data_IF_230494805018
#
_entry.id   IF_230494805018
#
_cell.length_a   1.000
_cell.length_b   1.000
_cell.length_c   1.000
_cell.angle_alpha   90.00
_cell.angle_beta   90.00
_cell.angle_gamma   90.00
#
_symmetry.space_group_name_H-M   'P 1'
#
loop_
_entity.id
_entity.type
_entity.pdbx_description
1 polymer ?
#
# COMPACT_ATOMS: atom_id res chain seq x y z
N UNK A 1 8.63 -58.32 -26.04
CA UNK A 1 8.51 -56.89 -25.68
C UNK A 1 7.85 -56.14 -25.19
N UNK A 2 7.35 -56.48 -23.88
CA UNK A 2 8.19 -55.69 -22.51
C UNK A 2 8.06 -54.35 -22.10
N UNK A 3 7.77 -54.47 -20.95
CA UNK A 3 7.95 -54.75 -19.85
C UNK A 3 9.20 -54.88 -19.42
N UNK A 4 9.67 -54.14 -17.79
CA UNK A 4 8.73 -53.57 -16.87
C UNK A 4 8.77 -52.05 -16.81
N UNK A 5 7.70 -51.30 -15.63
CA UNK A 5 7.03 -51.41 -14.41
C UNK A 5 8.46 -51.31 -13.44
N UNK A 6 8.14 -50.89 -12.21
CA UNK A 6 7.08 -50.20 -11.12
C UNK A 6 7.76 -48.82 -10.53
N UNK A 7 7.10 -48.39 -9.78
CA UNK A 7 5.72 -47.80 -8.54
C UNK A 7 5.69 -47.01 -8.22
N UNK A 8 4.83 -46.47 -7.29
CA UNK A 8 4.01 -46.81 -6.28
C UNK A 8 3.71 -46.26 -5.22
N UNK A 9 2.43 -45.65 -4.70
CA UNK A 9 1.88 -44.79 -3.74
C UNK A 9 2.46 -43.71 -3.28
N UNK A 10 1.46 -42.93 -2.52
CA UNK A 10 0.57 -42.53 -1.62
C UNK A 10 0.92 -42.41 -0.33
N UNK A 11 0.45 -41.81 -0.26
CA UNK A 11 0.68 -41.48 1.89
C UNK A 11 -0.60 -41.42 2.34
N UNK A 12 -1.06 -42.43 2.73
CA UNK A 12 -2.84 -42.39 3.40
C UNK A 12 -2.78 -42.08 5.09
N UNK A 13 -3.16 -42.47 5.78
CA UNK A 13 -3.22 -42.01 7.53
C UNK A 13 -2.54 -43.02 8.48
N UNK A 14 -1.98 -42.33 9.19
CA UNK A 14 -1.11 -43.41 9.95
C UNK A 14 -2.37 -42.98 11.38
N UNK A 15 -3.21 -43.33 11.30
CA UNK A 15 -4.17 -43.77 12.27
C UNK A 15 -3.40 -44.54 13.51
N UNK A 16 -3.55 -44.26 14.82
CA UNK A 16 -3.37 -45.30 16.30
C UNK A 16 -3.15 -46.09 15.93
N UNK A 17 -2.08 -46.47 17.09
CA UNK A 17 -2.51 -46.98 17.98
C UNK A 17 -1.53 -46.96 19.93
N UNK A 18 -2.24 -46.75 20.76
CA UNK A 18 -1.50 -47.27 22.13
C UNK A 18 -0.37 -46.88 22.77
N UNK A 19 -0.37 -46.24 24.13
CA UNK A 19 0.61 -46.92 25.24
C UNK A 19 -0.41 -47.28 25.68
N UNK A 20 0.31 -48.43 26.23
CA UNK A 20 -0.79 -49.42 27.25
C UNK A 20 -1.22 -48.94 29.14
N UNK A 21 -2.33 -49.08 29.28
CA UNK A 21 -2.53 -49.37 30.48
C UNK A 21 -1.72 -49.18 31.89
N UNK A 22 -2.34 -48.45 33.02
CA UNK A 22 -2.05 -48.63 34.19
C UNK A 22 -3.78 -48.66 34.71
N UNK A 23 -3.95 -49.27 35.34
CA UNK A 23 -5.14 -49.74 36.22
C UNK A 23 -5.58 -49.71 37.49
N UNK A 24 -5.91 -48.65 37.86
CA UNK A 24 -5.81 -48.07 39.64
C UNK A 24 -8.00 -47.93 39.51
N UNK A 25 -8.41 -48.63 40.91
CA UNK A 25 -9.70 -48.59 40.77
C UNK A 25 -10.83 -47.19 41.34
N UNK A 26 -11.82 -47.31 40.66
CA UNK A 26 -13.22 -46.73 41.96
C UNK A 26 -12.78 -45.22 42.75
N UNK A 27 -13.54 -44.32 41.89
CA UNK A 27 -14.60 -43.08 43.38
C UNK A 27 -15.69 -42.93 42.13
N UNK A 28 -17.01 -43.04 42.44
CA UNK A 28 -17.79 -42.16 42.04
C UNK A 28 -18.27 -40.87 41.96
N UNK A 29 -18.52 -40.35 40.76
CA UNK A 29 -18.51 -38.91 41.06
C UNK A 29 -19.73 -38.07 41.62
N UNK A 30 -18.82 -37.49 42.77
CA UNK A 30 -19.91 -36.55 43.62
C UNK A 30 -20.96 -35.65 42.66
N UNK A 31 -21.93 -35.06 42.86
CA UNK A 31 -22.12 -33.66 41.93
C UNK A 31 -21.94 -32.45 41.72
N UNK A 32 -21.22 -32.49 42.52
CA UNK A 32 -20.06 -30.93 41.99
C UNK A 32 -19.44 -30.55 41.02
N UNK A 33 -19.17 -31.67 40.11
CA UNK A 33 -18.33 -31.02 39.32
C UNK A 33 -19.15 -30.80 37.40
N UNK A 34 -20.40 -30.37 37.71
CA UNK A 34 -21.14 -29.77 36.48
C UNK A 34 -20.59 -28.56 36.76
N UNK A 35 -20.50 -27.82 37.68
CA UNK A 35 -20.16 -26.14 38.19
C UNK A 35 -19.17 -25.77 37.52
N UNK A 36 -17.92 -26.78 37.37
CA UNK A 36 -16.52 -26.10 36.69
C UNK A 36 -16.81 -25.45 35.26
N UNK A 37 -17.34 -26.54 34.36
CA UNK A 37 -17.46 -26.59 33.14
C UNK A 37 -18.24 -25.21 32.20
N UNK A 38 -19.47 -25.24 32.70
CA UNK A 38 -20.37 -23.78 32.71
C UNK A 38 -19.47 -22.44 32.75
N UNK A 39 -18.22 -21.92 33.63
CA UNK A 39 -17.50 -20.83 34.22
C UNK A 39 -16.46 -20.98 33.10
N UNK A 40 -16.47 -21.57 31.65
CA UNK A 40 -15.31 -21.64 30.86
C UNK A 40 -16.12 -20.99 29.33
N UNK A 41 -17.13 -20.85 29.66
CA UNK A 41 -18.24 -20.97 28.39
C UNK A 41 -18.55 -19.11 28.32
N UNK A 42 -18.52 -18.83 29.22
CA UNK A 42 -18.77 -17.42 29.77
C UNK A 42 -17.65 -16.32 29.31
N UNK A 43 -16.18 -17.18 29.25
CA UNK A 43 -15.03 -16.31 28.92
C UNK A 43 -15.49 -15.94 27.50
N UNK A 44 -15.66 -16.73 26.46
CA UNK A 44 -15.54 -16.82 25.38
C UNK A 44 -16.42 -15.47 24.51
N UNK A 45 -17.18 -15.38 24.90
CA UNK A 45 -18.31 -14.24 24.84
C UNK A 45 -18.09 -13.01 24.84
N UNK A 46 -16.95 -12.81 25.36
CA UNK A 46 -16.30 -11.10 25.79
C UNK A 46 -15.66 -10.50 24.90
N UNK A 47 -15.11 -10.98 23.46
CA UNK A 47 -14.42 -10.10 22.97
C UNK A 47 -15.94 -8.69 22.48
N UNK A 48 -15.10 -7.38 22.87
CA UNK A 48 -15.10 -6.18 22.00
C UNK A 48 -14.61 -6.29 20.94
N UNK A 49 -15.79 -5.79 20.18
CA UNK A 49 -15.49 -5.21 18.37
C UNK A 49 -14.25 -4.87 18.28
N UNK A 50 -12.80 -5.69 18.10
CA UNK A 50 -11.70 -5.13 17.40
C UNK A 50 -12.01 -3.92 16.29
N UNK A 51 -11.41 -2.61 16.64
CA UNK A 51 -11.92 -1.56 16.03
C UNK A 51 -11.23 -2.18 14.26
N UNK A 52 -11.86 -1.84 13.52
CA UNK A 52 -11.73 -1.89 12.09
C UNK A 52 -10.36 -0.69 11.78
N UNK A 53 -9.52 -0.85 12.54
CA UNK A 53 -8.19 -0.11 12.14
C UNK A 53 -7.89 -1.31 11.22
N UNK A 54 -7.87 -0.49 9.73
CA UNK A 54 -7.66 -1.66 9.07
C UNK A 54 -6.25 -2.71 9.22
N UNK A 55 -6.19 -3.40 8.81
CA UNK A 55 -5.13 -4.71 8.93
C UNK A 55 -3.25 -3.77 8.86
N UNK A 56 -2.80 -3.90 10.23
CA UNK A 56 -1.73 -3.15 10.05
C UNK A 56 -0.87 -4.21 9.70
N UNK A 57 -0.56 -4.31 8.13
CA UNK A 57 0.28 -4.23 7.58
C UNK A 57 1.93 -3.85 8.04
N UNK A 58 2.93 -4.68 8.02
CA UNK A 58 4.08 -3.78 7.75
C UNK A 58 4.81 -3.59 6.70
N UNK A 59 3.80 -2.69 5.97
CA UNK A 59 3.45 -2.21 4.44
C UNK A 59 4.13 -0.90 4.38
N UNK A 60 4.80 -0.72 3.46
CA UNK A 60 5.23 0.57 3.42
C UNK A 60 4.84 1.21 2.75
N UNK A 61 3.94 2.31 3.57
CA UNK A 61 3.22 3.06 2.84
C UNK A 61 4.17 4.41 2.04
N UNK A 62 3.71 5.03 0.64
CA UNK A 62 4.53 5.59 -0.09
C UNK A 62 3.46 7.01 0.34
N UNK A 63 3.99 8.27 0.10
CA UNK A 63 4.10 9.54 0.71
C UNK A 63 4.60 10.48 -0.08
N UNK A 64 4.10 10.50 -1.68
CA UNK A 64 4.50 11.62 -2.34
C UNK A 64 3.86 12.78 -2.24
N UNK A 65 4.92 13.79 -2.11
CA UNK A 65 4.39 15.55 -1.41
C UNK A 65 4.65 16.39 -2.98
N UNK A 66 3.76 17.06 -3.42
CA UNK A 66 4.13 17.68 -4.50
C UNK A 66 3.57 19.27 -4.00
N UNK A 67 4.50 20.62 -3.87
CA UNK A 67 3.84 21.58 -3.92
C UNK A 67 4.64 22.85 -5.06
N UNK A 68 3.23 23.31 -5.12
CA UNK A 68 3.15 24.12 -6.73
C UNK A 68 4.32 25.29 -5.84
N UNK A 69 4.53 25.93 -7.60
CA UNK A 69 5.33 27.57 -6.88
C UNK A 69 6.56 27.04 -6.19
N UNK A 70 7.19 26.28 -5.88
CA UNK A 70 7.99 26.13 -4.20
C UNK A 70 9.35 26.10 -5.15
N UNK A 71 9.88 27.17 -5.21
CA UNK A 71 11.03 27.21 -5.76
C UNK A 71 12.49 27.28 -4.82
N UNK A 72 13.91 26.37 -5.12
CA UNK A 72 14.32 26.05 -3.94
C UNK A 72 15.40 26.95 -3.46
N UNK A 73 15.50 27.89 -3.90
CA UNK A 73 16.73 29.24 -3.37
C UNK A 73 15.80 30.04 -2.53
N UNK A 74 14.09 29.37 -2.78
CA UNK A 74 13.14 30.88 -1.63
C UNK A 74 12.97 29.63 -0.30
N UNK A 75 13.37 28.45 -0.30
CA UNK A 75 13.69 27.34 1.26
C UNK A 75 14.60 27.59 2.18
N UNK A 76 13.92 27.54 3.73
CA UNK A 76 14.81 27.28 4.48
C UNK A 76 16.52 26.04 4.48
N UNK A 77 16.23 25.12 3.14
CA UNK A 77 17.20 24.42 2.39
C UNK A 77 18.13 24.98 1.35
N UNK A 78 18.01 25.83 0.69
CA UNK A 78 18.17 26.50 -0.15
C UNK A 78 19.18 28.21 0.75
N UNK A 79 19.53 28.80 -0.22
CA UNK A 79 20.07 30.40 0.04
C UNK A 79 19.54 31.24 0.09
N UNK A 80 18.39 30.85 1.02
CA UNK A 80 17.38 32.16 1.36
C UNK A 80 17.55 32.74 2.82
N UNK A 81 17.49 34.05 3.03
CA UNK A 81 17.73 34.66 4.23
C UNK A 81 16.29 34.00 5.46
N UNK A 82 15.59 34.16 5.04
CA UNK A 82 14.28 33.93 6.39
C UNK A 82 13.93 32.35 6.38
N UNK A 83 13.60 31.62 7.59
CA UNK A 83 13.15 30.71 7.78
C UNK A 83 11.69 30.35 7.41
N UNK A 84 11.56 30.21 6.28
CA UNK A 84 10.12 29.94 5.49
C UNK A 84 9.87 28.44 5.57
N UNK A 85 10.65 27.38 5.74
CA UNK A 85 10.54 26.09 5.51
C UNK A 85 11.31 24.91 6.59
N UNK A 86 10.73 25.60 7.98
CA UNK A 86 11.70 24.75 8.87
C UNK A 86 11.79 23.52 8.72
N UNK A 87 10.46 22.69 8.89
CA UNK A 87 10.04 21.33 9.27
C UNK A 87 10.68 20.60 7.83
N UNK A 88 10.88 21.34 6.43
CA UNK A 88 11.53 20.53 5.26
C UNK A 88 12.96 20.72 5.64
N UNK A 89 13.58 21.64 6.48
CA UNK A 89 15.21 21.50 6.37
C UNK A 89 15.39 20.23 7.85
N UNK A 90 14.05 20.64 8.95
CA UNK A 90 14.27 19.34 9.82
C UNK A 90 14.32 18.26 9.57
N UNK A 91 13.04 17.95 8.42
CA UNK A 91 13.50 16.81 8.14
C UNK A 91 14.57 16.01 6.93
N UNK A 92 14.84 16.93 6.21
CA UNK A 92 16.41 16.68 5.28
C UNK A 92 17.42 16.90 6.62
N UNK A 93 17.72 17.13 7.52
CA UNK A 93 19.22 17.55 8.36
C UNK A 93 18.74 16.07 9.10
N UNK A 94 17.65 15.67 9.74
CA UNK A 94 17.30 14.23 10.79
C UNK A 94 17.90 12.93 9.92
N UNK A 95 17.14 12.61 8.93
CA UNK A 95 16.62 11.38 8.00
C UNK A 95 16.62 11.26 6.54
N UNK A 96 16.55 13.03 5.52
CA UNK A 96 16.61 13.03 4.69
C UNK A 96 17.66 12.83 3.76
N UNK A 97 17.21 13.00 2.39
CA UNK A 97 17.91 12.96 1.14
C UNK A 97 17.84 14.02 0.58
N UNK A 98 19.06 15.10 0.54
CA UNK A 98 18.76 16.30 -0.76
C UNK A 98 18.98 15.76 -1.70
N UNK A 99 18.44 15.89 -3.02
CA UNK A 99 18.84 16.11 -4.16
C UNK A 99 18.97 18.07 -4.91
N UNK A 100 19.93 18.63 -4.48
CA UNK A 100 20.75 19.82 -5.25
C UNK A 100 20.46 20.00 -6.39
N UNK A 101 20.31 18.85 -7.10
CA UNK A 101 20.23 18.95 -9.34
C UNK A 101 18.83 18.50 -9.37
N UNK A 102 17.70 18.62 -8.44
CA UNK A 102 16.48 18.24 -8.84
C UNK A 102 15.80 19.45 -9.65
N UNK A 103 15.50 19.00 -11.26
CA UNK A 103 14.58 20.16 -12.08
C UNK A 103 13.00 19.42 -12.35
N UNK A 104 12.32 20.16 -12.66
CA UNK A 104 10.75 20.03 -13.00
C UNK A 104 11.05 19.56 -14.58
N UNK A 105 9.97 18.62 -15.18
CA UNK A 105 10.29 18.33 -16.36
C UNK A 105 9.63 19.51 -16.91
N UNK A 106 8.63 20.35 -16.57
CA UNK A 106 7.87 21.40 -17.22
C UNK A 106 8.04 22.90 -16.03
N UNK A 107 7.55 23.77 -16.67
CA UNK A 107 7.49 24.84 -16.10
C UNK A 107 5.69 25.18 -15.66
N UNK A 108 4.87 24.46 -16.14
CA UNK A 108 3.65 24.54 -16.37
C UNK A 108 3.13 23.44 -15.15
N UNK A 109 2.33 23.75 -14.45
CA UNK A 109 1.70 22.43 -13.05
C UNK A 109 0.94 21.13 -14.01
N UNK A 110 0.02 21.61 -14.79
CA UNK A 110 -0.57 19.72 -15.15
C UNK A 110 0.74 18.82 -15.95
N UNK A 111 1.44 19.76 -16.84
CA UNK A 111 2.72 18.67 -17.39
C UNK A 111 3.52 18.62 -16.16
N UNK A 112 3.97 19.34 -14.97
CA UNK A 112 4.92 18.66 -14.26
C UNK A 112 4.06 17.72 -13.60
N UNK A 113 2.86 17.82 -13.18
CA UNK A 113 2.36 16.70 -12.12
C UNK A 113 1.70 15.86 -12.66
N UNK A 114 1.54 15.45 -14.14
CA UNK A 114 1.22 14.51 -15.06
C UNK A 114 2.83 13.38 -15.33
N UNK A 115 3.80 14.42 -15.17
CA UNK A 115 5.41 13.68 -15.47
C UNK A 115 5.53 12.82 -14.35
N UNK A 116 5.49 13.46 -13.29
CA UNK A 116 5.71 12.52 -11.69
C UNK A 116 4.43 11.14 -11.32
N UNK A 117 3.41 11.70 -12.12
CA UNK A 117 2.17 10.61 -12.32
C UNK A 117 2.19 9.43 -13.10
N UNK A 118 3.41 9.92 -14.14
CA UNK A 118 3.04 8.66 -15.11
C UNK A 118 4.37 8.38 -15.27
N UNK A 119 5.34 8.66 -15.06
CA UNK A 119 6.85 8.32 -15.47
C UNK A 119 7.42 8.88 -16.73
N UNK A 120 6.48 9.93 -17.44
CA UNK A 120 6.45 9.99 -18.77
C UNK A 120 6.52 11.42 -18.96
N UNK A 121 7.51 11.76 -20.14
CA UNK A 121 7.50 13.08 -20.34
C UNK A 121 6.66 14.32 -20.51
N UNK A 122 6.70 15.45 -20.37
CA UNK A 122 5.66 16.51 -20.25
C UNK A 122 4.71 16.62 -21.28
N UNK A 123 5.44 16.46 -22.40
CA UNK A 123 4.56 16.39 -23.70
C UNK A 123 3.02 15.60 -24.08
N UNK A 124 3.35 14.50 -22.84
CA UNK A 124 1.94 13.63 -22.52
C UNK A 124 0.61 14.62 -22.41
N UNK A 125 1.02 15.55 -21.42
CA UNK A 125 0.23 16.01 -21.47
C UNK A 125 -0.15 17.25 -22.46
N UNK A 126 -1.30 17.19 -23.07
CA UNK A 126 -2.24 17.54 -24.61
C UNK A 126 -3.04 19.18 -24.36
N UNK A 127 -2.83 20.26 -24.78
CA UNK A 127 -4.12 21.20 -24.42
C UNK A 127 -4.23 21.09 -26.15
N UNK A 128 -5.79 20.99 -26.34
CA UNK A 128 -6.20 20.67 -27.45
C UNK A 128 -6.61 21.87 -28.01
N UNK A 129 -6.20 22.28 -28.75
CA UNK A 129 -6.41 23.74 -28.98
C UNK A 129 -7.26 23.21 -30.82
N UNK A 130 -8.51 23.44 -30.24
CA UNK A 130 -9.72 23.29 -31.23
C UNK A 130 -10.00 24.61 -32.29
N UNK A 131 -9.65 24.73 -33.42
CA UNK A 131 -9.53 25.93 -34.43
C UNK A 131 -10.77 25.52 -35.10
N UNK A 132 -11.81 26.54 -34.95
CA UNK A 132 -12.85 26.51 -35.54
C UNK A 132 -12.70 27.15 -37.21
N UNK A 133 -13.77 26.60 -38.06
CA UNK A 133 -13.34 27.11 -39.46
C UNK A 133 -14.06 28.76 -39.55
N UNK A 134 -14.24 29.26 -38.67
CA UNK A 134 -14.32 30.80 -38.88
C UNK A 134 -13.27 31.11 -37.57
N UNK A 135 -12.03 30.69 -37.28
CA UNK A 135 -11.15 31.15 -36.80
C UNK A 135 -11.00 31.43 -35.47
N UNK A 136 -12.18 30.89 -35.03
CA UNK A 136 -12.55 31.10 -33.41
C UNK A 136 -11.79 29.79 -32.93
N UNK A 137 -10.50 30.05 -31.53
CA UNK A 137 -9.98 29.00 -30.75
C UNK A 137 -10.86 28.68 -29.72
N UNK A 138 -11.54 27.28 -29.78
CA UNK A 138 -12.20 26.43 -28.67
C UNK A 138 -11.06 25.81 -28.18
N UNK A 139 -10.11 26.49 -27.41
CA UNK A 139 -9.79 26.01 -26.54
C UNK A 139 -9.73 26.29 -25.13
N UNK A 140 -10.54 25.80 -24.27
CA UNK A 140 -10.44 26.21 -23.21
C UNK A 140 -9.81 26.02 -22.46
N UNK A 141 -8.96 26.98 -21.57
CA UNK A 141 -7.39 27.28 -21.48
C UNK A 141 -7.20 26.45 -20.22
N UNK A 142 -8.24 25.71 -19.28
CA UNK A 142 -8.14 24.55 -18.30
C UNK A 142 -8.50 23.37 -18.81
N UNK A 143 -8.87 22.91 -20.12
CA UNK A 143 -8.91 21.75 -20.63
C UNK A 143 -7.48 21.00 -20.94
N UNK A 144 -7.21 20.19 -20.11
CA UNK A 144 -6.06 19.33 -20.87
C UNK A 144 -6.19 17.71 -21.31
N UNK A 145 -6.03 16.60 -21.79
CA UNK A 145 -5.84 15.68 -22.33
C UNK A 145 -4.50 14.68 -22.14
N UNK A 146 -4.94 13.67 -21.35
CA UNK A 146 -4.02 12.44 -21.23
C UNK A 146 -4.18 11.34 -21.68
N UNK A 147 -3.45 10.71 -22.63
CA UNK A 147 -4.21 9.68 -23.21
C UNK A 147 -4.29 8.41 -22.38
N UNK A 148 -4.76 7.31 -22.51
CA UNK A 148 -5.28 6.40 -21.44
C UNK A 148 -4.09 5.27 -21.44
N UNK A 149 -3.35 4.95 -22.57
CA UNK A 149 -2.38 4.41 -22.90
C UNK A 149 -1.19 4.19 -22.15
N UNK A 150 -1.27 5.92 -20.82
CA UNK A 150 0.21 5.68 -20.40
C UNK A 150 -0.20 5.37 -18.91
N UNK A 151 1.09 4.73 -18.20
CA UNK A 151 1.00 4.10 -16.96
C UNK A 151 0.77 5.35 -16.03
N UNK A 152 0.21 4.88 -15.00
CA UNK A 152 -0.13 6.14 -14.14
C UNK A 152 0.07 5.31 -12.72
N UNK A 153 0.58 6.01 -11.81
CA UNK A 153 1.33 5.72 -10.34
C UNK A 153 0.30 5.02 -9.87
N UNK A 154 -0.72 5.72 -9.09
CA UNK A 154 -1.56 4.97 -8.59
C UNK A 154 -2.49 3.66 -9.31
N UNK A 155 -2.70 3.56 -10.65
CA UNK A 155 -3.18 2.34 -11.32
C UNK A 155 -1.88 1.09 -10.96
N UNK A 156 -0.90 1.36 -11.08
CA UNK A 156 0.40 0.66 -10.86
C UNK A 156 0.47 -0.11 -9.41
N UNK A 157 0.50 1.01 -8.50
CA UNK A 157 0.33 0.59 -6.69
C UNK A 157 -0.73 -0.16 -6.50
N UNK A 158 -2.12 0.20 -7.07
CA UNK A 158 -3.44 -0.65 -6.70
C UNK A 158 -3.49 -2.21 -7.23
N UNK A 159 -2.70 -2.63 -8.61
CA UNK A 159 -2.50 -3.36 -9.46
C UNK A 159 -1.33 -4.58 -8.35
N UNK A 160 0.01 -3.58 -8.02
CA UNK A 160 0.62 -4.37 -6.72
C UNK A 160 0.23 -4.37 -5.71
N UNK A 161 -0.88 -3.85 -5.51
CA UNK A 161 -1.50 -4.74 -3.96
C UNK A 161 -1.58 -3.61 -2.43
N UNK A 162 -1.12 -2.60 -3.21
CA UNK A 162 -0.83 -1.31 -1.99
C UNK A 162 -2.22 -0.55 -2.13
N UNK A 163 -2.12 0.55 -0.51
CA UNK A 163 -3.48 0.64 -0.53
C UNK A 163 -3.46 1.89 0.69
#
# INVERSE_FOLDING_TARGET
MDSLASEGAGIDALSVSSLSSDRSPCSAPGPGRFLAASLLVLAACGQPPEPVGGSATNGRGMLVIVVDALRFDHTSLGSYDRSTTPRLKELAEAQGVLFSNAWSVAPDLIPAHVSILTGCDASVARRPNVLLSDGTLLSPLTTWFIPEVVPRLAREFLAHGWR
#
